data_IF_587420787386
#
_entry.id   IF_587420787386
#
_cell.length_a   1.000
_cell.length_b   1.000
_cell.length_c   1.000
_cell.angle_alpha   90.00
_cell.angle_beta   90.00
_cell.angle_gamma   90.00
#
_symmetry.space_group_name_H-M   'P 1'
#
loop_
_entity.id
_entity.type
_entity.pdbx_description
1 polymer ?
#
# COMPACT_ATOMS: atom_id res chain seq x y z
N UNK A 1 -10.60 -1.09 -9.31
CA UNK A 1 -11.66 -1.39 -8.78
C UNK A 1 -11.03 -1.07 -7.21
N UNK A 2 -10.05 -1.38 -6.79
CA UNK A 2 -9.64 -1.07 -5.61
C UNK A 2 -9.08 0.33 -5.67
N UNK A 3 -8.68 0.80 -6.66
CA UNK A 3 -8.67 2.94 -5.88
C UNK A 3 -9.62 3.07 -6.57
N UNK A 4 -10.72 2.94 -7.33
CA UNK A 4 -11.75 3.48 -7.36
C UNK A 4 -12.79 3.24 -6.52
N UNK A 5 -12.65 2.11 -5.69
CA UNK A 5 -13.22 1.90 -4.00
C UNK A 5 -12.48 2.89 -2.81
N UNK A 6 -11.41 3.15 -3.25
CA UNK A 6 -10.32 4.22 -2.24
C UNK A 6 -10.94 5.73 -2.27
N UNK A 7 -11.21 6.12 -4.16
CA UNK A 7 -12.01 7.41 -4.78
C UNK A 7 -13.24 7.40 -4.02
N UNK A 8 -14.07 6.37 -4.25
CA UNK A 8 -15.80 6.44 -3.92
C UNK A 8 -15.69 6.82 -1.73
N UNK A 9 -14.55 6.21 -1.21
CA UNK A 9 -14.63 6.55 -0.33
C UNK A 9 -14.18 7.84 0.37
N UNK A 10 -13.76 8.54 -0.24
CA UNK A 10 -13.23 10.06 -0.07
C UNK A 10 -14.46 10.68 -1.09
N UNK A 11 -15.37 10.87 -1.87
CA UNK A 11 -16.27 10.90 -2.41
C UNK A 11 -17.31 10.93 -1.44
N UNK A 12 -17.67 10.09 -0.91
CA UNK A 12 -18.74 9.86 -0.02
C UNK A 12 -19.40 10.70 1.34
N UNK A 13 -20.73 11.02 0.85
CA UNK A 13 -20.86 12.29 2.02
C UNK A 13 -21.95 11.63 2.95
N UNK A 14 -22.20 10.20 2.96
CA UNK A 14 -23.28 9.18 3.85
C UNK A 14 -21.90 8.22 4.97
N UNK A 15 -22.20 8.63 6.20
CA UNK A 15 -21.72 7.17 6.84
C UNK A 15 -22.09 5.87 6.55
N UNK A 16 -22.99 5.46 6.23
CA UNK A 16 -23.63 4.14 5.88
C UNK A 16 -22.82 3.64 4.51
N UNK A 17 -22.58 4.55 3.04
CA UNK A 17 -21.85 4.11 2.19
C UNK A 17 -20.46 3.73 2.70
N UNK A 18 -20.08 4.85 3.43
CA UNK A 18 -18.35 4.69 3.98
C UNK A 18 -18.28 3.57 4.58
N UNK A 19 -19.40 3.31 5.76
CA UNK A 19 -19.17 1.77 6.04
C UNK A 19 -19.41 0.76 5.17
N UNK A 20 -20.11 0.95 4.44
CA UNK A 20 -20.10 -0.65 3.29
C UNK A 20 -19.21 -1.10 2.02
N UNK A 21 -18.73 0.56 2.21
CA UNK A 21 -17.07 0.09 1.37
C UNK A 21 -16.64 -0.42 2.45
N UNK A 22 -16.44 -0.28 3.70
CA UNK A 22 -15.43 -0.40 4.79
C UNK A 22 -15.25 -2.03 4.56
N UNK A 23 -17.01 -2.44 4.84
CA UNK A 23 -16.93 -4.20 5.03
C UNK A 23 -16.95 -4.84 3.76
N UNK A 24 -17.18 -4.02 2.63
CA UNK A 24 -16.84 -4.99 1.42
C UNK A 24 -14.85 -5.07 1.19
N UNK A 25 -14.16 -3.94 1.65
CA UNK A 25 -12.87 -4.23 1.83
C UNK A 25 -12.21 -4.91 3.19
N UNK A 26 -12.92 -4.82 4.07
CA UNK A 26 -12.53 -6.24 4.89
C UNK A 26 -12.48 -7.33 4.80
N UNK A 27 -13.66 -7.98 3.99
CA UNK A 27 -14.07 -8.95 3.34
C UNK A 27 -13.05 -9.42 2.26
N UNK A 28 -12.50 -8.22 1.93
CA UNK A 28 -11.57 -8.57 0.47
C UNK A 28 -10.37 -9.35 1.31
N UNK A 29 -9.76 -7.88 1.96
CA UNK A 29 -8.70 -8.12 2.51
C UNK A 29 -8.45 -9.81 3.78
N UNK A 30 -10.04 -10.30 3.85
CA UNK A 30 -9.71 -11.56 4.72
C UNK A 30 -9.72 -12.78 3.50
N UNK A 31 -10.00 -12.76 2.27
CA UNK A 31 -8.86 -14.42 1.85
C UNK A 31 -7.56 -13.82 1.66
N UNK A 32 -6.81 -12.91 2.02
CA UNK A 32 -5.06 -12.87 1.81
C UNK A 32 -4.92 -14.05 3.51
N UNK A 33 -3.82 -14.56 3.30
CA UNK A 33 -3.01 -15.34 4.58
C UNK A 33 -3.35 -14.72 5.75
N UNK A 34 -3.57 -15.26 6.94
CA UNK A 34 -3.50 -14.94 8.01
C UNK A 34 -2.39 -13.81 8.43
N UNK A 35 -1.29 -14.49 8.52
CA UNK A 35 -0.04 -14.25 8.88
C UNK A 35 -0.06 -13.03 8.12
N UNK A 36 -0.02 -12.55 7.14
CA UNK A 36 0.39 -11.06 6.44
C UNK A 36 -0.57 -10.21 6.50
N UNK A 37 -2.08 -10.88 6.85
CA UNK A 37 -3.01 -9.33 6.94
C UNK A 37 -3.54 -9.04 8.61
N UNK A 38 -3.11 -9.77 9.31
CA UNK A 38 -3.07 -8.86 10.53
C UNK A 38 -2.32 -7.65 10.87
N UNK A 39 -0.90 -7.49 10.22
CA UNK A 39 -0.18 -6.27 10.84
C UNK A 39 -1.22 -5.19 9.83
N UNK A 40 -1.63 -5.29 8.93
CA UNK A 40 -2.86 -4.21 8.13
C UNK A 40 -3.79 -3.82 8.73
N UNK A 41 -4.79 -5.04 8.59
CA UNK A 41 -5.93 -4.78 9.19
C UNK A 41 -5.60 -3.86 10.63
N UNK A 42 -4.83 -4.41 11.86
CA UNK A 42 -5.14 -3.52 12.75
C UNK A 42 -4.01 -2.19 12.88
N UNK A 43 -3.33 -2.21 11.98
CA UNK A 43 -2.81 -0.85 11.81
C UNK A 43 -3.74 0.29 10.94
N UNK A 44 -4.70 -0.03 9.99
CA UNK A 44 -5.18 0.62 8.95
C UNK A 44 -6.46 0.57 10.10
N UNK A 45 -7.02 -0.01 11.14
CA UNK A 45 -8.24 0.22 12.60
C UNK A 45 -7.97 0.57 13.40
N UNK A 46 -6.68 0.98 14.12
CA UNK A 46 -5.67 1.67 14.55
C UNK A 46 -6.17 3.07 14.68
N UNK A 47 -5.25 3.17 13.43
CA UNK A 47 -5.73 4.72 12.74
C UNK A 47 -7.26 5.17 12.61
N UNK A 48 -8.17 4.37 11.84
CA UNK A 48 -8.97 5.10 12.31
C UNK A 48 -9.92 5.10 13.50
N UNK A 49 -9.80 4.43 14.62
CA UNK A 49 -10.03 4.60 16.33
C UNK A 49 -9.67 5.76 16.39
N UNK A 50 -8.20 6.50 16.12
CA UNK A 50 -7.37 6.84 16.69
C UNK A 50 -7.76 8.58 16.06
N UNK A 51 -8.14 8.66 14.74
CA UNK A 51 -9.19 9.81 14.14
C UNK A 51 -10.33 9.62 15.17
N UNK A 52 -10.94 8.94 14.88
CA UNK A 52 -12.33 8.89 15.92
C UNK A 52 -12.45 9.50 17.38
N UNK A 53 -11.74 8.96 17.60
CA UNK A 53 -10.61 9.25 19.19
C UNK A 53 -10.28 10.79 19.51
N UNK A 54 -9.56 11.49 18.41
CA UNK A 54 -9.07 12.34 18.35
C UNK A 54 -9.80 14.02 17.86
N UNK A 55 -10.93 13.17 17.14
CA UNK A 55 -11.51 14.42 15.95
C UNK A 55 -12.75 15.07 17.10
N UNK A 56 -13.28 14.93 18.34
CA UNK A 56 -13.84 15.92 19.08
C UNK A 56 -13.54 16.84 19.85
N UNK A 57 -11.82 16.51 20.08
CA UNK A 57 -10.78 17.48 20.92
C UNK A 57 -9.89 18.20 20.03
N UNK A 58 -10.64 18.37 18.75
CA UNK A 58 -9.45 19.34 17.85
C UNK A 58 -10.72 19.92 17.41
N UNK A 59 -11.86 19.42 16.61
CA UNK A 59 -13.20 20.34 16.19
C UNK A 59 -14.08 20.90 17.09
N UNK A 60 -14.75 22.28 17.09
CA UNK A 60 -15.37 22.99 17.96
C UNK A 60 -16.60 23.00 17.22
N UNK A 61 -17.06 21.95 16.71
CA UNK A 61 -18.45 21.94 15.62
C UNK A 61 -19.37 21.11 16.84
N UNK A 62 -20.30 22.35 17.07
CA UNK A 62 -21.78 21.94 17.86
C UNK A 62 -22.40 22.90 18.57
N UNK A 63 -24.00 23.27 19.15
CA UNK A 63 -24.23 23.69 19.81
C UNK A 63 -25.06 23.47 20.88
N UNK A 64 -24.74 21.58 21.29
CA UNK A 64 -25.19 20.82 22.01
C UNK A 64 -23.90 20.02 23.14
N UNK A 65 -23.44 20.23 23.77
CA UNK A 65 -22.26 19.89 24.64
C UNK A 65 -23.26 18.31 25.45
N UNK A 66 -23.16 16.97 25.24
CA UNK A 66 -22.93 16.14 25.93
C UNK A 66 -22.30 16.49 27.31
N UNK A 67 -21.37 16.87 27.45
CA UNK A 67 -19.95 16.56 28.24
C UNK A 67 -19.08 18.27 28.42
N UNK A 68 -19.23 18.41 29.31
CA UNK A 68 -18.19 19.72 29.42
C UNK A 68 -17.22 19.61 30.32
N UNK A 69 -16.14 19.84 29.26
CA UNK A 69 -14.60 19.24 30.02
C UNK A 69 -14.14 20.07 31.04
N UNK A 70 -12.51 20.23 31.57
CA UNK A 70 -12.59 21.70 31.84
C UNK A 70 -11.70 22.11 30.73
N UNK A 71 -11.46 23.88 31.08
CA UNK A 71 -11.13 24.90 30.36
C UNK A 71 -9.70 24.37 30.31
N UNK A 72 -8.73 24.19 29.02
CA UNK A 72 -7.65 24.57 28.58
C UNK A 72 -7.22 25.53 27.98
N UNK A 73 -6.22 26.60 28.81
CA UNK A 73 -5.83 28.04 28.35
C UNK A 73 -5.27 28.38 26.79
N UNK A 74 -4.89 27.34 26.34
CA UNK A 74 -4.60 27.10 25.04
C UNK A 74 -5.75 26.65 23.74
N UNK A 75 -6.03 25.22 24.23
CA UNK A 75 -7.30 24.71 23.69
C UNK A 75 -8.80 24.90 23.73
N UNK A 76 -8.91 25.90 24.68
CA UNK A 76 -10.65 26.27 24.93
C UNK A 76 -11.46 25.62 25.91
N UNK A 77 -12.70 25.45 25.90
CA UNK A 77 -13.51 24.12 26.82
C UNK A 77 -13.47 23.10 25.93
N UNK A 78 -12.91 22.01 26.87
CA UNK A 78 -13.26 20.98 25.70
C UNK A 78 -14.62 19.98 25.89
N UNK A 79 -15.78 20.33 25.20
CA UNK A 79 -16.72 19.89 25.26
C UNK A 79 -17.20 18.55 24.31
N UNK A 80 -17.73 17.79 24.41
CA UNK A 80 -17.91 17.15 23.50
C UNK A 80 -19.52 17.15 23.13
N UNK A 81 -19.74 17.16 21.25
CA UNK A 81 -20.97 17.21 21.14
C UNK A 81 -21.11 16.05 20.15
N UNK A 82 -23.03 15.73 20.03
CA UNK A 82 -22.86 14.65 19.50
C UNK A 82 -22.62 14.80 17.71
N UNK A 83 -22.70 15.75 17.46
CA UNK A 83 -21.88 16.54 15.79
C UNK A 83 -20.83 15.92 15.84
N UNK A 84 -19.82 16.06 16.56
CA UNK A 84 -18.37 16.15 16.84
C UNK A 84 -18.48 14.60 16.87
N UNK A 85 -18.75 13.81 17.67
CA UNK A 85 -18.70 12.52 17.28
C UNK A 85 -19.21 11.91 16.22
N UNK A 86 -20.24 12.17 15.44
CA UNK A 86 -20.81 11.81 14.08
C UNK A 86 -19.84 12.35 13.06
N UNK A 87 -19.00 13.34 13.37
CA UNK A 87 -18.05 13.71 12.37
C UNK A 87 -16.65 12.81 12.28
N UNK A 88 -16.69 12.52 13.77
CA UNK A 88 -15.33 11.77 14.20
C UNK A 88 -15.49 10.28 13.57
N UNK A 89 -16.92 10.25 13.89
CA UNK A 89 -16.80 8.19 13.18
C UNK A 89 -16.85 8.41 11.74
N UNK A 90 -17.40 9.66 10.84
CA UNK A 90 -17.53 9.73 9.77
C UNK A 90 -15.77 9.43 9.19
N UNK A 91 -15.07 10.37 9.95
CA UNK A 91 -13.91 10.71 9.29
C UNK A 91 -12.91 9.47 9.38
N UNK A 92 -13.25 9.18 10.85
CA UNK A 92 -12.60 7.30 11.21
C UNK A 92 -12.64 6.37 10.14
N UNK A 93 -14.03 6.04 9.53
CA UNK A 93 -14.29 5.40 8.70
C UNK A 93 -13.85 5.68 8.01
N UNK A 94 -13.87 6.75 7.04
CA UNK A 94 -13.58 7.31 5.94
C UNK A 94 -11.47 6.88 5.89
N UNK A 95 -10.96 7.20 6.73
CA UNK A 95 -9.62 6.94 6.90
C UNK A 95 -9.53 5.55 6.83
N UNK A 96 -9.70 4.84 7.49
CA UNK A 96 -10.41 3.13 7.62
C UNK A 96 -10.46 2.65 6.09
N UNK A 97 -11.47 3.17 5.43
CA UNK A 97 -11.98 2.44 4.21
C UNK A 97 -10.26 2.81 3.24
N UNK A 98 -10.05 4.19 3.06
CA UNK A 98 -9.04 4.25 2.60
C UNK A 98 -7.65 3.36 3.29
N UNK A 99 -7.55 3.30 4.00
CA UNK A 99 -6.38 2.61 4.05
C UNK A 99 -6.53 0.85 4.34
N UNK A 100 -7.61 0.41 4.45
CA UNK A 100 -8.55 -0.87 3.95
C UNK A 100 -8.12 -1.29 2.50
N UNK A 101 -8.14 -0.21 1.79
CA UNK A 101 -8.08 -0.20 0.44
C UNK A 101 -6.39 -0.41 -0.04
N UNK A 102 -5.96 0.03 0.56
CA UNK A 102 -4.27 0.27 0.43
C UNK A 102 -3.99 -0.99 0.93
N UNK A 103 -4.54 -1.71 1.66
CA UNK A 103 -3.99 -3.39 2.83
C UNK A 103 -4.76 -3.80 1.35
N UNK A 104 -5.67 -3.74 0.90
CA UNK A 104 -5.64 -5.02 0.46
C UNK A 104 -5.10 -5.11 -1.29
N UNK A 105 -4.52 -3.91 -1.69
CA UNK A 105 -3.91 -3.97 -2.68
C UNK A 105 -2.55 -4.11 -2.64
N UNK A 106 -2.06 -3.99 -1.25
CA UNK A 106 -0.67 -4.53 -0.49
C UNK A 106 -0.44 -5.93 0.04
N UNK A 107 -1.78 -6.83 -0.23
CA UNK A 107 -2.22 -8.00 -0.02
C UNK A 107 -2.53 -8.72 -0.98
N UNK A 108 -3.35 -8.58 -1.98
CA UNK A 108 -3.92 -9.59 -3.03
C UNK A 108 -3.21 -8.73 -4.48
N UNK A 109 -2.40 -7.73 -4.59
CA UNK A 109 -1.98 -7.49 -6.02
C UNK A 109 -0.45 -7.97 -6.12
N UNK A 110 -0.60 -8.72 -7.34
CA UNK A 110 0.94 -9.25 -7.95
C UNK A 110 1.64 -7.90 -8.48
N UNK A 111 2.83 -7.50 -8.20
CA UNK A 111 3.47 -6.58 -8.50
C UNK A 111 4.09 -6.89 -9.42
N UNK A 112 4.52 -8.01 -10.15
CA UNK A 112 4.93 -8.56 -11.83
C UNK A 112 3.86 -8.14 -12.62
N UNK A 113 3.13 -8.49 -12.45
CA UNK A 113 1.55 -8.08 -13.31
C UNK A 113 1.66 -6.61 -13.32
N UNK A 114 1.87 -5.99 -12.42
CA UNK A 114 1.95 -4.60 -12.41
C UNK A 114 2.68 -3.40 -13.46
N UNK A 115 3.87 -4.72 -13.35
CA UNK A 115 5.14 -3.68 -14.14
C UNK A 115 5.26 -4.77 -15.32
N UNK A 116 4.53 -5.77 -15.83
CA UNK A 116 4.23 -6.04 -17.06
C UNK A 116 3.35 -5.25 -17.59
N UNK A 117 2.35 -4.36 -16.81
CA UNK A 117 1.37 -3.68 -17.50
C UNK A 117 1.61 -2.45 -18.23
N UNK A 118 2.84 -2.09 -17.30
CA UNK A 118 3.51 -0.61 -17.55
C UNK A 118 4.84 -1.22 -19.06
N UNK A 119 3.85 -1.28 -20.04
CA UNK A 119 4.62 -1.47 -21.32
C UNK A 119 5.33 -0.12 -22.12
N UNK A 120 4.37 0.99 -21.74
CA UNK A 120 5.26 2.28 -22.57
C UNK A 120 6.36 2.38 -21.94
N UNK A 121 6.66 2.37 -20.87
CA UNK A 121 7.97 2.62 -20.00
C UNK A 121 9.29 1.10 -19.61
N UNK A 122 9.43 0.71 -20.97
CA UNK A 122 10.08 -0.91 -20.81
C UNK A 122 11.40 -0.80 -20.25
N UNK A 123 12.50 0.07 -20.48
CA UNK A 123 13.46 0.28 -19.87
C UNK A 123 13.38 0.51 -18.09
N UNK A 124 12.41 1.06 -17.67
CA UNK A 124 12.54 1.21 -16.59
C UNK A 124 11.19 0.49 -15.45
N UNK A 125 10.86 -0.20 -16.43
CA UNK A 125 10.10 -1.41 -15.98
C UNK A 125 10.99 -2.48 -15.74
N UNK A 126 12.37 -2.88 -16.64
CA UNK A 126 13.06 -3.84 -16.49
C UNK A 126 13.71 -4.04 -15.33
N UNK A 127 14.22 -2.44 -15.25
CA UNK A 127 15.25 -2.10 -14.17
C UNK A 127 14.59 -2.38 -12.72
N UNK A 128 12.96 -1.86 -12.65
CA UNK A 128 12.42 -1.91 -11.48
C UNK A 128 12.26 -3.63 -11.13
N UNK A 129 11.60 -4.31 -12.11
CA UNK A 129 11.53 -5.85 -11.93
C UNK A 129 12.74 -6.50 -11.88
N UNK A 130 13.99 -5.96 -12.19
CA UNK A 130 15.75 -6.73 -11.87
C UNK A 130 15.81 -6.31 -9.95
N UNK A 131 15.51 -4.70 -9.72
CA UNK A 131 15.89 -4.56 -8.49
C UNK A 131 14.81 -5.10 -7.61
N UNK A 132 13.99 -5.07 -7.61
CA UNK A 132 12.27 -5.71 -6.82
C UNK A 132 13.15 -7.35 -6.63
N UNK A 133 13.91 -7.81 -7.64
CA UNK A 133 14.00 -9.36 -7.18
C UNK A 133 15.26 -9.48 -6.78
N UNK A 134 16.33 -8.48 -6.74
CA UNK A 134 17.70 -8.25 -6.38
C UNK A 134 17.91 -7.98 -5.18
N UNK A 135 16.87 -7.30 -4.51
CA UNK A 135 17.07 -7.22 -2.89
C UNK A 135 16.75 -8.30 -2.07
N UNK A 136 15.82 -9.10 -1.90
CA UNK A 136 15.74 -10.48 -1.39
C UNK A 136 16.86 -11.72 -1.22
N UNK A 137 17.79 -11.06 -2.51
CA UNK A 137 19.32 -11.68 -2.60
C UNK A 137 20.35 -10.95 -1.74
N UNK A 138 20.27 -9.49 -1.91
CA UNK A 138 20.92 -9.15 -1.13
C UNK A 138 21.02 -9.10 0.60
N UNK A 139 19.99 -9.04 0.44
CA UNK A 139 19.37 -9.36 1.96
C UNK A 139 20.16 -10.91 2.50
N UNK A 140 19.80 -11.84 1.53
CA UNK A 140 20.54 -13.35 1.93
C UNK A 140 22.20 -13.07 2.16
N UNK A 141 22.95 -11.91 1.24
CA UNK A 141 24.31 -11.61 1.04
C UNK A 141 24.72 -11.29 1.99
N UNK A 142 23.87 -10.46 2.63
CA UNK A 142 24.07 -9.54 4.13
C UNK A 142 24.16 -10.45 5.12
N UNK A 143 23.11 -11.15 5.13
CA UNK A 143 23.15 -12.04 6.49
C UNK A 143 24.50 -13.19 5.81
N UNK A 144 24.56 -13.40 5.08
CA UNK A 144 25.55 -14.84 5.07
C UNK A 144 26.92 -14.22 5.33
N UNK A 145 27.48 -12.81 4.93
CA UNK A 145 28.20 -12.13 4.81
C UNK A 145 28.97 -12.11 6.66
N UNK A 146 27.70 -11.47 7.52
CA UNK A 146 27.50 -11.45 8.77
C UNK A 146 28.04 -12.40 9.32
N UNK A 147 27.32 -13.88 9.07
CA UNK A 147 27.92 -15.25 9.73
C UNK A 147 29.20 -15.67 9.17
N UNK A 148 29.77 -15.07 7.67
CA UNK A 148 31.31 -15.64 7.81
C UNK A 148 31.89 -15.09 8.58
N UNK A 149 31.69 -13.41 8.77
CA UNK A 149 32.37 -12.53 9.61
C UNK A 149 32.45 -13.09 11.51
N UNK A 150 31.21 -13.17 11.35
CA UNK A 150 31.29 -13.86 12.81
C UNK A 150 31.98 -15.01 13.09
N UNK A 151 32.16 -16.33 12.40
CA UNK A 151 32.98 -17.38 11.96
C UNK A 151 34.28 -16.80 12.27
N UNK A 152 34.99 -16.19 11.35
CA UNK A 152 36.28 -15.18 11.58
C UNK A 152 36.72 -14.57 12.59
N UNK A 153 35.92 -14.09 13.86
CA UNK A 153 35.62 -13.34 15.18
C UNK A 153 36.11 -11.99 14.18
N UNK A 154 36.13 -11.69 13.13
CA UNK A 154 36.21 -10.24 12.68
C UNK A 154 34.84 -9.87 12.90
N UNK A 155 35.11 -8.00 13.19
CA UNK A 155 33.85 -7.21 13.58
C UNK A 155 34.05 -6.22 12.73
N UNK A 156 33.41 -5.73 11.17
CA UNK A 156 33.49 -4.81 10.24
C UNK A 156 31.94 -4.46 10.85
N UNK A 157 32.76 -2.64 10.70
CA UNK A 157 31.58 -1.71 11.32
C UNK A 157 30.03 -2.03 9.50
N UNK A 158 29.05 -1.60 10.33
CA UNK A 158 28.17 -1.42 8.94
C UNK A 158 28.38 -0.81 7.40
N UNK A 159 29.40 0.43 7.47
CA UNK A 159 29.98 1.27 6.12
C UNK A 159 30.59 0.51 5.54
N UNK A 160 31.65 -0.75 6.40
CA UNK A 160 32.35 -1.48 5.80
C UNK A 160 32.10 -3.04 4.96
N UNK A 161 31.25 -3.41 5.73
CA UNK A 161 30.01 -4.12 5.00
C UNK A 161 29.47 -3.86 3.82
N UNK A 162 29.03 -2.81 3.37
CA UNK A 162 28.63 -2.22 2.41
C UNK A 162 29.77 -2.75 0.36
N UNK A 163 31.09 -2.64 1.09
CA UNK A 163 32.23 -2.39 0.20
C UNK A 163 32.33 -3.96 -0.47
N UNK A 164 32.29 -5.32 -0.04
CA UNK A 164 32.20 -6.92 -0.65
C UNK A 164 30.68 -7.15 -0.91
N UNK A 165 29.49 -6.47 -0.75
CA UNK A 165 28.10 -6.30 -0.88
C UNK A 165 27.89 -5.94 -1.94
N UNK A 166 28.37 -3.97 -2.29
CA UNK A 166 28.46 -3.58 -3.37
C UNK A 166 29.10 -4.25 -4.60
N UNK A 167 30.30 -5.21 -4.30
CA UNK A 167 31.06 -5.83 -5.61
C UNK A 167 30.37 -7.22 -5.91
N UNK A 168 29.98 -7.77 -5.09
CA UNK A 168 29.28 -8.93 -5.23
C UNK A 168 28.40 -8.31 -6.45
N UNK A 169 26.90 -7.71 -5.97
CA UNK A 169 25.76 -6.93 -6.73
C UNK A 169 26.64 -6.57 -8.03
N UNK A 170 27.64 -6.12 -7.82
CA UNK A 170 28.43 -5.18 -9.70
C UNK A 170 28.62 -6.40 -10.38
N UNK A 171 29.19 -7.54 -9.86
CA UNK A 171 29.51 -8.62 -10.46
C UNK A 171 28.68 -9.59 -11.57
N UNK A 172 27.51 -9.54 -9.75
CA UNK A 172 26.18 -10.34 -10.35
C UNK A 172 25.74 -9.11 -11.28
N UNK A 173 25.70 -8.07 -11.80
CA UNK A 173 24.90 -7.26 -12.98
C UNK A 173 25.84 -7.30 -13.90
N UNK A 174 26.89 -7.43 -13.88
CA UNK A 174 27.64 -7.47 -14.82
C UNK A 174 27.14 -9.17 -16.01
N UNK A 175 27.72 -9.91 -15.09
CA UNK A 175 27.39 -11.34 -15.79
C UNK A 175 25.90 -11.65 -16.03
N UNK A 176 24.59 -10.99 -15.43
CA UNK A 176 23.17 -10.89 -15.87
C UNK A 176 22.99 -10.17 -17.23
N UNK A 177 24.17 -9.14 -17.32
CA UNK A 177 24.12 -8.25 -18.38
C UNK A 177 24.31 -8.79 -19.94
N UNK A 178 25.80 -9.91 -19.54
CA UNK A 178 26.38 -10.44 -20.66
C UNK A 178 25.51 -11.68 -21.09
N UNK A 179 24.62 -12.94 -19.88
CA UNK A 179 23.43 -13.22 -20.29
C UNK A 179 22.25 -12.98 -21.02
N UNK A 180 21.96 -11.58 -20.57
CA UNK A 180 21.12 -10.96 -21.74
C UNK A 180 21.31 -10.60 -22.79
N UNK A 181 22.77 -10.22 -23.13
CA UNK A 181 23.18 -9.92 -24.24
C UNK A 181 23.36 -11.21 -25.49
N UNK A 182 23.85 -12.09 -24.84
CA UNK A 182 23.72 -13.87 -25.31
C UNK A 182 22.40 -14.22 -25.86
N UNK A 183 21.47 -13.81 -24.71
CA UNK A 183 20.27 -13.98 -24.93
C UNK A 183 19.63 -13.52 -26.77
N UNK A 184 20.42 -11.82 -27.08
CA UNK A 184 19.75 -11.45 -28.11
C UNK A 184 19.10 -10.06 -27.30
N UNK A 185 19.08 -10.04 -26.12
CA UNK A 185 18.34 -8.58 -25.39
C UNK A 185 19.29 -7.18 -26.34
N UNK A 186 18.09 -6.45 -26.38
CA UNK A 186 18.48 -5.13 -27.57
C UNK A 186 18.26 -5.42 -28.92
N UNK A 187 18.31 -6.33 -29.71
CA UNK A 187 18.38 -6.65 -30.99
C UNK A 187 17.12 -6.64 -31.63
N UNK A 188 17.06 -5.36 -32.74
CA UNK A 188 15.73 -5.12 -33.58
C UNK A 188 15.36 -6.82 -33.85
N UNK A 189 14.43 -7.11 -34.51
CA UNK A 189 12.99 -8.31 -34.35
C UNK A 189 13.34 -9.85 -33.81
N UNK A 190 13.85 -9.13 -32.33
CA UNK A 190 13.70 -10.57 -31.38
C UNK A 190 12.02 -10.45 -31.34
N UNK A 191 12.03 -12.42 -30.87
CA UNK A 191 10.70 -12.28 -30.37
C UNK A 191 10.25 -12.08 -29.33
N UNK A 192 9.27 -12.04 -28.89
CA UNK A 192 8.76 -11.47 -27.51
C UNK A 192 7.37 -12.88 -26.93
N UNK A 193 7.48 -13.12 -25.70
CA UNK A 193 6.91 -13.68 -25.14
C UNK A 193 5.23 -12.83 -25.22
N UNK A 194 4.04 -13.49 -25.77
CA UNK A 194 3.23 -12.75 -25.71
C UNK A 194 2.53 -12.94 -23.81
N UNK A 195 2.19 -11.07 -24.28
CA UNK A 195 1.89 -10.92 -22.97
C UNK A 195 0.68 -11.65 -22.29
N UNK A 196 0.35 -11.46 -20.99
CA UNK A 196 -1.03 -11.66 -20.49
C UNK A 196 -2.36 -11.48 -21.24
N UNK A 197 -3.59 -11.75 -22.09
CA UNK A 197 -3.85 -11.69 -22.60
C UNK A 197 -5.08 -10.72 -21.26
N UNK A 198 -5.79 -10.00 -21.46
CA UNK A 198 -7.04 -9.60 -21.05
C UNK A 198 -8.35 -9.98 -21.06
N UNK A 199 -8.65 -10.84 -19.81
CA UNK A 199 -9.62 -11.77 -19.52
C UNK A 199 -10.89 -11.11 -19.39
N UNK A 200 -12.07 -11.68 -19.38
CA UNK A 200 -13.46 -10.76 -19.31
C UNK A 200 -13.76 -10.36 -17.79
N UNK A 201 -12.99 -11.04 -17.14
CA UNK A 201 -13.07 -10.50 -15.85
C UNK A 201 -12.05 -9.25 -15.60
N UNK A 202 -11.25 -8.60 -15.91
CA UNK A 202 -10.36 -7.73 -15.92
C UNK A 202 -11.26 -6.41 -16.64
N UNK A 203 -12.06 -7.04 -17.61
CA UNK A 203 -12.89 -5.61 -18.37
C UNK A 203 -14.19 -5.57 -17.27
N UNK A 204 -14.62 -6.73 -16.57
CA UNK A 204 -15.79 -6.20 -16.13
C UNK A 204 -15.38 -5.28 -14.37
N UNK A 205 -14.01 -5.59 -14.14
CA UNK A 205 -13.72 -5.41 -12.74
C UNK A 205 -13.19 -3.39 -13.49
N UNK A 206 -13.17 -3.30 -14.56
CA UNK A 206 -12.71 -2.09 -15.05
C UNK A 206 -13.91 -1.16 -14.92
N UNK A 207 -15.51 -1.85 -15.55
CA UNK A 207 -16.73 -1.43 -15.54
C UNK A 207 -17.05 -0.81 -13.97
N UNK A 208 -16.65 -1.66 -13.32
CA UNK A 208 -17.43 -1.99 -11.86
C UNK A 208 -16.38 -1.09 -11.04
N UNK A 209 -15.75 -1.13 -11.47
CA UNK A 209 -14.37 0.21 -11.17
C UNK A 209 -14.91 2.31 -11.66
N UNK A 210 -15.31 1.96 -12.87
CA UNK A 210 -16.01 3.12 -13.66
C UNK A 210 -17.64 3.90 -12.90
N UNK A 211 -17.84 2.75 -12.86
CA UNK A 211 -19.08 2.56 -11.95
C UNK A 211 -19.44 3.54 -10.54
N UNK A 212 -18.46 2.49 -10.10
CA UNK A 212 -18.32 2.44 -8.52
C UNK A 212 -17.66 4.58 -8.46
N UNK A 213 -17.34 4.59 -9.42
CA UNK A 213 -16.81 5.86 -9.11
C UNK A 213 -18.00 7.13 -9.47
N UNK A 214 -18.69 6.56 -10.75
CA UNK A 214 -19.45 7.57 -11.04
C UNK A 214 -20.64 7.52 -10.80
N UNK A 215 -21.12 6.78 -9.82
CA UNK A 215 -22.57 6.65 -8.52
C UNK A 215 -21.68 7.27 -7.58
N UNK A 216 -20.46 6.89 -7.00
CA UNK A 216 -19.83 8.05 -5.73
C UNK A 216 -19.70 9.21 -6.25
N UNK A 217 -19.79 9.72 -6.91
CA UNK A 217 -19.76 11.14 -7.51
C UNK A 217 -21.31 11.62 -8.26
N UNK A 218 -22.42 10.96 -7.86
CA UNK A 218 -23.42 11.52 -8.44
C UNK A 218 -24.37 11.01 -7.19
N UNK A 219 -24.08 10.33 -6.08
CA UNK A 219 -25.37 10.18 -4.94
C UNK A 219 -24.58 9.98 -3.76
N UNK A 220 -23.32 9.73 -3.72
CA UNK A 220 -23.05 10.19 -2.76
C UNK A 220 -22.18 10.69 -2.21
#
# INVERSE_FOLDING_TARGET
>A
MLAALAVAALLATHTVSTAAICVVLLVAAWRAPARRRWPYLVGTLTTGLTVFLLTPFVEVIGSHPIWTGPTIPVLGTLDVTTEELRNGLFQGLRLSAVGLAFAVYALLLDHDRLLASAGWARRSTLAVALATRLVPVLERDARDLRLALRGRSVELGPVRQLSPLLAGSLERGLNLAEAMEARGYGRPGRTRAPGAPWRSRDWAALVAAVAIVVVGALWL
#
